data_IF_202015524870
#
_entry.id   IF_202015524870
#
_cell.length_a   1.000
_cell.length_b   1.000
_cell.length_c   1.000
_cell.angle_alpha   90.00
_cell.angle_beta   90.00
_cell.angle_gamma   90.00
#
_symmetry.space_group_name_H-M   'P 1'
#
loop_
_entity.id
_entity.type
_entity.pdbx_description
1 polymer ?
#
# COMPACT_ATOMS: atom_id res chain seq x y z
N UNK A 1 -13.17 -30.42 -69.77
CA UNK A 1 -13.23 -28.92 -69.22
C UNK A 1 -12.51 -29.38 -68.04
N UNK A 2 -11.02 -28.27 -68.03
CA UNK A 2 -10.00 -28.25 -67.00
C UNK A 2 -10.65 -26.70 -65.92
N UNK A 3 -10.56 -27.27 -64.27
CA UNK A 3 -10.66 -26.31 -63.31
C UNK A 3 -9.79 -26.56 -62.87
N UNK A 4 -8.95 -25.62 -62.01
CA UNK A 4 -7.72 -25.91 -61.67
C UNK A 4 -7.97 -25.94 -60.17
N UNK A 5 -6.73 -26.68 -59.12
CA UNK A 5 -6.89 -26.57 -57.95
C UNK A 5 -5.88 -25.17 -57.59
N UNK A 6 -5.92 -24.08 -56.14
CA UNK A 6 -5.73 -24.82 -55.40
C UNK A 6 -6.16 -24.63 -53.92
N UNK A 7 -5.39 -24.49 -53.02
CA UNK A 7 -4.41 -24.29 -52.00
C UNK A 7 -4.91 -24.75 -50.56
N UNK A 8 -4.09 -25.78 -49.38
CA UNK A 8 -3.46 -25.75 -48.36
C UNK A 8 -3.54 -24.13 -47.84
N UNK A 9 -4.58 -23.99 -46.82
CA UNK A 9 -4.06 -22.83 -46.05
C UNK A 9 -4.30 -23.26 -44.71
N UNK A 10 -2.85 -23.88 -43.62
CA UNK A 10 -2.62 -23.38 -42.80
C UNK A 10 -3.98 -23.89 -41.41
N UNK A 11 -3.06 -24.33 -40.86
CA UNK A 11 -3.93 -24.31 -39.33
C UNK A 11 -2.19 -24.05 -38.72
N UNK A 12 -2.52 -22.61 -38.27
CA UNK A 12 -1.98 -21.94 -37.45
C UNK A 12 -2.20 -22.25 -35.89
N UNK A 13 -2.44 -23.08 -35.28
CA UNK A 13 -2.00 -23.52 -34.19
C UNK A 13 -1.13 -22.52 -33.10
N UNK A 14 -2.34 -21.83 -32.40
CA UNK A 14 -1.93 -20.55 -31.98
C UNK A 14 -1.25 -21.63 -30.16
N UNK A 15 0.06 -21.85 -29.99
CA UNK A 15 0.75 -22.28 -28.72
C UNK A 15 0.37 -20.93 -28.10
N UNK A 16 -0.43 -20.81 -27.41
CA UNK A 16 -0.01 -20.14 -26.07
C UNK A 16 0.61 -20.93 -24.73
N UNK A 17 2.06 -20.31 -25.20
CA UNK A 17 2.71 -20.88 -24.26
C UNK A 17 2.16 -20.02 -23.01
N UNK A 18 1.30 -20.42 -21.62
CA UNK A 18 1.49 -20.14 -20.82
C UNK A 18 2.47 -19.92 -19.98
N UNK A 19 3.14 -18.45 -19.62
CA UNK A 19 4.54 -18.28 -19.04
C UNK A 19 3.47 -18.70 -17.19
N UNK A 20 3.82 -19.79 -16.92
CA UNK A 20 2.92 -19.54 -15.44
C UNK A 20 4.40 -18.86 -14.78
N UNK A 21 3.68 -17.54 -14.21
CA UNK A 21 4.73 -16.29 -13.38
C UNK A 21 4.43 -16.87 -12.10
N UNK A 22 5.55 -17.10 -11.30
CA UNK A 22 5.87 -17.73 -9.99
C UNK A 22 5.91 -16.53 -9.17
N UNK A 23 4.78 -16.51 -8.00
CA UNK A 23 4.94 -14.98 -7.18
C UNK A 23 5.98 -15.24 -6.13
N UNK A 24 6.68 -14.11 -6.32
CA UNK A 24 8.11 -14.35 -5.88
C UNK A 24 7.58 -13.21 -4.45
N UNK A 25 7.96 -13.80 -3.09
CA UNK A 25 8.11 -12.85 -1.50
C UNK A 25 9.63 -11.99 -1.39
N UNK A 26 9.30 -10.81 -1.69
CA UNK A 26 10.32 -9.49 -0.38
C UNK A 26 10.95 -10.80 0.49
N UNK A 27 11.72 -10.11 1.14
CA UNK A 27 12.52 -10.55 2.87
C UNK A 27 11.69 -8.98 3.36
N UNK A 28 11.20 -9.60 4.25
CA UNK A 28 10.62 -8.51 5.04
C UNK A 28 11.09 -7.05 5.31
N UNK A 29 9.96 -6.23 4.75
CA UNK A 29 10.48 -5.05 4.77
C UNK A 29 10.88 -4.00 6.47
N UNK A 30 11.56 -3.59 7.06
CA UNK A 30 11.41 -3.29 8.47
C UNK A 30 11.08 -1.95 8.20
N UNK A 31 10.36 -1.33 9.20
CA UNK A 31 10.05 0.24 9.37
C UNK A 31 11.21 0.52 9.59
N UNK A 32 11.37 1.96 9.08
CA UNK A 32 12.66 3.02 9.10
C UNK A 32 12.09 3.92 10.13
N UNK A 33 11.26 3.95 10.65
CA UNK A 33 10.63 4.93 12.05
C UNK A 33 9.41 4.39 11.87
N UNK A 34 9.10 4.66 13.34
CA UNK A 34 7.93 4.07 14.29
C UNK A 34 7.54 5.16 15.50
N UNK A 35 6.45 5.97 15.46
CA UNK A 35 6.11 6.47 16.78
C UNK A 35 4.41 6.00 17.32
N UNK A 36 4.06 6.97 18.36
CA UNK A 36 2.86 6.92 18.78
C UNK A 36 2.86 8.47 18.91
N UNK A 37 1.51 9.05 18.23
CA UNK A 37 0.55 10.18 18.43
C UNK A 37 -0.45 9.68 19.30
N UNK A 38 -0.38 11.21 20.37
CA UNK A 38 -1.56 10.98 21.67
C UNK A 38 -1.99 12.27 21.41
N UNK A 39 -3.61 12.21 21.68
CA UNK A 39 -4.55 13.39 21.47
C UNK A 39 -4.69 14.65 22.71
N UNK A 40 -4.34 14.43 23.70
CA UNK A 40 -3.80 15.22 24.88
C UNK A 40 -2.40 15.50 25.29
N UNK A 41 -1.43 14.90 24.60
CA UNK A 41 -0.08 15.00 24.98
C UNK A 41 0.52 14.92 23.56
N UNK A 42 1.02 15.77 23.96
CA UNK A 42 2.75 15.57 22.65
C UNK A 42 3.47 14.41 22.70
N UNK A 43 3.95 13.79 21.32
CA UNK A 43 4.03 12.88 21.18
C UNK A 43 5.02 11.86 22.63
N UNK A 44 4.07 10.59 23.12
CA UNK A 44 5.26 10.00 23.56
C UNK A 44 6.39 8.68 22.68
N UNK A 45 7.43 9.26 22.40
CA UNK A 45 8.70 8.25 21.35
C UNK A 45 8.89 7.01 21.58
N UNK A 46 8.29 6.31 20.99
CA UNK A 46 7.94 5.15 21.13
C UNK A 46 9.48 4.37 22.37
N UNK A 47 9.41 4.14 23.39
CA UNK A 47 10.24 3.63 24.19
C UNK A 47 10.13 1.83 24.52
N UNK A 48 10.64 1.65 22.92
CA UNK A 48 10.06 0.29 22.67
C UNK A 48 9.24 -0.75 22.23
N UNK A 49 8.11 0.24 22.19
CA UNK A 49 6.84 -0.24 21.91
C UNK A 49 5.83 1.21 21.49
N UNK A 50 4.84 0.31 21.12
CA UNK A 50 4.13 1.23 20.81
C UNK A 50 2.52 1.47 21.41
N UNK A 51 1.80 2.34 21.89
CA UNK A 51 0.32 2.16 22.03
C UNK A 51 -0.49 2.98 20.88
N UNK A 52 -2.10 1.83 20.99
CA UNK A 52 -2.93 2.10 20.24
C UNK A 52 -4.00 1.87 21.06
N UNK A 53 -4.83 2.83 20.75
CA UNK A 53 -6.04 3.30 21.71
C UNK A 53 -6.97 4.17 22.09
N UNK A 54 -7.39 4.27 23.23
CA UNK A 54 -8.13 5.09 23.90
C UNK A 54 -7.82 4.85 25.79
N UNK A 55 -7.76 6.31 26.46
CA UNK A 55 -6.82 6.31 27.70
C UNK A 55 -8.50 6.16 28.33
N UNK A 56 -8.69 6.60 30.00
CA UNK A 56 -9.01 6.62 30.78
C UNK A 56 -10.17 8.28 30.62
N UNK A 57 -9.43 9.11 30.21
CA UNK A 57 -9.56 10.00 29.69
C UNK A 57 -10.63 10.20 28.47
N UNK A 58 -11.78 11.14 28.55
CA UNK A 58 -12.52 11.38 26.96
C UNK A 58 -11.94 11.59 26.23
N UNK A 59 -11.87 11.89 24.98
CA UNK A 59 -11.52 12.23 23.74
C UNK A 59 -9.86 11.99 23.81
N UNK A 60 -8.92 11.00 24.33
CA UNK A 60 -7.85 10.91 24.56
C UNK A 60 -7.47 9.40 24.16
N UNK A 61 -7.13 9.94 22.68
CA UNK A 61 -6.70 8.74 21.63
C UNK A 61 -5.04 8.80 21.30
N UNK A 62 -4.54 7.37 21.15
CA UNK A 62 -3.09 7.00 20.76
C UNK A 62 -3.73 5.82 19.46
N UNK A 63 -2.49 6.45 18.78
CA UNK A 63 -2.56 6.38 17.46
C UNK A 63 -1.23 6.18 16.77
N UNK A 64 -0.39 4.85 16.15
CA UNK A 64 0.89 4.38 15.70
C UNK A 64 1.01 4.91 14.60
N UNK A 65 1.77 5.83 13.90
CA UNK A 65 2.70 5.70 12.72
C UNK A 65 3.57 4.97 12.22
N UNK A 66 3.95 4.90 10.59
CA UNK A 66 4.52 3.89 10.71
C UNK A 66 5.26 4.17 9.19
N UNK A 67 6.69 4.37 8.94
CA UNK A 67 7.26 4.68 7.82
C UNK A 67 7.93 3.15 7.27
N UNK A 68 7.86 2.81 5.89
CA UNK A 68 9.18 2.16 5.31
C UNK A 68 9.54 2.58 4.36
N UNK A 69 10.67 1.96 3.89
CA UNK A 69 11.52 2.18 3.21
C UNK A 69 11.44 0.97 1.99
N UNK A 70 10.85 1.32 0.82
CA UNK A 70 10.49 0.49 -0.38
C UNK A 70 11.88 0.02 -1.14
N UNK A 71 11.94 -1.59 -0.74
CA UNK A 71 13.23 -1.70 -1.78
C UNK A 71 12.95 -2.00 -3.04
N UNK A 72 14.04 -2.02 -3.70
CA UNK A 72 13.99 -1.67 -5.36
C UNK A 72 13.68 -3.14 -5.80
N UNK A 73 12.71 -3.04 -6.68
CA UNK A 73 12.36 -4.55 -7.15
C UNK A 73 13.22 -4.10 -8.74
N UNK A 74 13.85 -5.42 -9.00
CA UNK A 74 14.52 -5.01 -10.75
C UNK A 74 13.77 -5.42 -11.80
N UNK A 75 13.05 -4.82 -12.47
CA UNK A 75 12.07 -5.45 -13.17
C UNK A 75 12.40 -5.55 -14.91
N UNK A 76 12.74 -6.18 -15.49
CA UNK A 76 12.72 -6.21 -16.59
C UNK A 76 12.23 -5.54 -17.22
N UNK A 77 12.84 -5.24 -19.06
CA UNK A 77 11.74 -4.16 -19.63
C UNK A 77 10.68 -4.91 -20.36
N UNK A 78 10.96 -5.91 -20.81
CA UNK A 78 9.59 -6.80 -21.23
C UNK A 78 8.76 -7.33 -20.37
N UNK A 79 8.90 -6.65 -18.95
CA UNK A 79 8.15 -7.31 -17.92
C UNK A 79 7.19 -6.29 -17.11
N UNK A 80 6.03 -6.25 -16.46
CA UNK A 80 5.85 -5.40 -15.69
C UNK A 80 5.83 -6.27 -14.74
N UNK A 81 5.53 -4.67 -13.38
CA UNK A 81 5.24 -5.90 -11.65
C UNK A 81 3.95 -5.57 -11.71
N UNK A 82 3.43 -6.38 -10.64
CA UNK A 82 2.52 -6.53 -10.01
C UNK A 82 2.63 -6.96 -8.69
N UNK A 83 2.33 -6.09 -7.74
CA UNK A 83 2.01 -6.72 -6.16
C UNK A 83 0.99 -7.65 -6.15
N UNK A 84 0.87 -8.40 -5.76
CA UNK A 84 -0.46 -9.77 -5.50
C UNK A 84 -0.93 -9.79 -4.17
N UNK A 85 0.18 -9.89 -3.63
CA UNK A 85 -0.39 -9.28 -1.73
C UNK A 85 0.57 -8.33 -1.00
N UNK A 86 -0.21 -8.02 0.53
CA UNK A 86 0.34 -7.20 1.06
C UNK A 86 0.16 -7.24 2.66
N UNK A 87 0.88 -7.56 3.36
CA UNK A 87 0.40 -8.12 4.98
C UNK A 87 1.55 -7.23 5.91
N UNK A 88 0.99 -6.24 6.60
CA UNK A 88 1.69 -5.63 7.77
C UNK A 88 1.51 -6.90 8.99
N UNK A 89 2.88 -7.25 9.46
CA UNK A 89 2.85 -8.07 10.80
C UNK A 89 3.57 -7.61 11.87
N UNK A 90 2.95 -7.34 13.12
CA UNK A 90 3.14 -6.54 14.36
C UNK A 90 2.97 -7.70 15.59
N UNK A 91 4.10 -7.75 16.40
CA UNK A 91 3.93 -8.51 17.44
C UNK A 91 3.14 -7.90 19.08
N UNK A 92 2.28 -8.36 19.81
CA UNK A 92 2.21 -7.72 20.69
C UNK A 92 3.37 -7.69 21.81
N UNK A 93 2.92 -6.52 22.49
CA UNK A 93 4.75 -6.70 23.56
C UNK A 93 4.44 -6.84 24.64
N UNK A 94 3.25 -6.62 25.52
CA UNK A 94 2.84 -6.94 26.79
C UNK A 94 1.94 -6.39 27.19
N UNK A 95 0.73 -6.99 27.96
CA UNK A 95 -0.07 -6.75 28.41
C UNK A 95 -0.80 -5.26 28.62
N UNK A 96 -1.16 -4.67 27.96
CA UNK A 96 -2.26 -3.45 28.51
C UNK A 96 -2.81 -3.58 29.31
N UNK A 97 -3.47 -2.43 30.10
CA UNK A 97 -4.39 -2.60 31.47
C UNK A 97 -5.27 -2.86 31.11
N UNK A 98 -6.38 -3.02 29.53
CA UNK A 98 -7.17 -3.18 29.35
C UNK A 98 -7.85 -4.31 29.96
N UNK A 99 -9.11 -4.70 30.26
CA UNK A 99 -9.93 -5.75 30.91
C UNK A 99 -9.31 -7.13 29.66
N UNK A 100 -8.90 -7.91 30.81
CA UNK A 100 -8.91 -9.34 30.19
C UNK A 100 -10.08 -9.67 29.22
N UNK A 101 -9.77 -10.55 28.05
CA UNK A 101 -10.94 -10.98 26.91
C UNK A 101 -11.04 -9.83 25.80
N UNK A 102 -10.66 -8.63 26.32
CA UNK A 102 -11.46 -7.32 24.92
C UNK A 102 -10.42 -7.49 23.92
N UNK A 103 -11.51 -7.84 22.94
CA UNK A 103 -10.75 -7.59 21.52
C UNK A 103 -11.01 -5.98 21.25
N UNK A 104 -9.74 -5.33 20.25
CA UNK A 104 -10.07 -4.19 19.99
C UNK A 104 -10.10 -4.15 18.69
N UNK A 105 -10.54 -3.77 17.69
CA UNK A 105 -10.50 -3.30 16.32
C UNK A 105 -9.51 -2.47 15.46
N UNK A 106 -8.79 -2.58 15.01
CA UNK A 106 -7.70 -1.56 14.48
C UNK A 106 -7.94 -1.19 13.11
N UNK A 107 -7.65 0.12 12.57
CA UNK A 107 -7.78 0.24 11.61
C UNK A 107 -6.17 0.50 11.29
N UNK A 108 -5.98 0.08 9.78
CA UNK A 108 -4.94 0.31 9.13
C UNK A 108 -5.41 1.68 7.91
N UNK A 109 -4.62 2.88 7.68
CA UNK A 109 -4.77 3.94 6.88
C UNK A 109 -3.66 4.27 6.39
N UNK A 110 -3.57 4.74 4.62
CA UNK A 110 -2.41 5.62 4.43
C UNK A 110 -2.53 6.66 4.81
N UNK A 111 -0.86 7.27 4.82
CA UNK A 111 -0.61 8.49 5.94
C UNK A 111 -0.35 9.14 3.96
N UNK A 112 -0.96 10.22 3.71
CA UNK A 112 -0.79 11.20 2.77
C UNK A 112 0.44 12.08 2.86
N UNK A 113 0.80 12.40 4.01
CA UNK A 113 2.17 13.07 4.47
C UNK A 113 3.01 12.46 5.04
N UNK A 114 4.74 12.18 5.01
CA UNK A 114 5.11 11.70 5.41
C UNK A 114 5.63 12.36 7.26
N UNK A 115 6.05 11.94 8.26
CA UNK A 115 6.85 12.12 9.09
C UNK A 115 8.42 11.85 9.59
N UNK A 116 8.16 12.57 10.69
CA UNK A 116 9.30 12.02 11.72
C UNK A 116 9.61 11.23 13.20
N UNK A 117 10.38 11.44 14.06
CA UNK A 117 10.05 10.99 15.25
C UNK A 117 9.55 12.29 16.33
N UNK A 118 9.57 13.66 15.58
CA UNK A 118 9.06 14.59 16.38
C UNK A 118 7.36 14.45 15.95
N UNK A 119 6.54 13.81 15.53
CA UNK A 119 4.78 13.99 15.09
C UNK A 119 4.87 14.56 16.11
N UNK A 120 3.41 14.66 16.39
CA UNK A 120 2.79 15.08 17.27
C UNK A 120 1.06 15.37 16.68
N UNK A 121 0.17 14.84 17.66
CA UNK A 121 -1.24 14.95 17.50
C UNK A 121 -1.85 16.09 16.63
N UNK A 122 -0.86 17.54 16.68
CA UNK A 122 -1.23 18.71 16.01
C UNK A 122 -0.42 19.22 15.09
N UNK A 123 0.73 18.14 14.86
CA UNK A 123 2.13 18.63 13.75
C UNK A 123 2.82 17.26 13.34
N UNK A 124 2.46 17.46 12.06
CA UNK A 124 2.43 15.87 11.17
C UNK A 124 3.88 16.07 10.37
N UNK A 125 4.36 17.14 10.65
CA UNK A 125 5.84 17.62 9.75
C UNK A 125 7.03 18.46 10.73
N UNK A 126 7.95 18.51 10.88
CA UNK A 126 9.12 19.26 11.15
C UNK A 126 8.99 20.76 10.69
N UNK A 127 8.08 21.26 9.62
CA UNK A 127 7.59 22.38 9.09
C UNK A 127 6.46 22.54 9.68
N UNK A 128 6.09 23.82 10.04
CA UNK A 128 4.90 24.25 11.03
C UNK A 128 3.46 24.62 10.60
N UNK A 129 4.13 24.33 8.58
CA UNK A 129 3.18 25.02 8.49
C UNK A 129 1.62 24.25 7.91
N UNK A 130 1.22 23.25 8.33
CA UNK A 130 -0.15 22.54 8.35
C UNK A 130 -0.37 21.88 9.71
N UNK A 131 -1.66 23.09 9.84
CA UNK A 131 -2.88 22.78 11.29
C UNK A 131 -3.56 21.92 10.67
N UNK A 132 -3.39 20.82 10.44
CA UNK A 132 -4.43 19.68 9.99
C UNK A 132 -4.36 18.56 11.47
N UNK A 133 -5.21 18.72 12.11
CA UNK A 133 -5.21 17.67 13.13
C UNK A 133 -5.61 15.82 12.50
N UNK A 134 -5.02 15.44 13.10
CA UNK A 134 -5.01 13.58 12.41
C UNK A 134 -6.09 13.17 13.11
N UNK A 135 -7.15 13.83 13.36
CA UNK A 135 -8.61 13.43 13.56
C UNK A 135 -9.14 14.14 12.11
N UNK A 136 -8.63 14.36 11.53
CA UNK A 136 -9.26 15.09 9.70
C UNK A 136 -8.63 13.66 8.90
N UNK A 137 -9.93 13.66 8.26
CA UNK A 137 -9.95 12.28 7.02
C UNK A 137 -9.56 13.20 5.77
N UNK A 138 -8.41 12.99 5.14
CA UNK A 138 -8.03 13.74 4.08
C UNK A 138 -7.27 14.61 4.25
N UNK A 139 -6.86 15.23 5.37
CA UNK A 139 -5.63 15.96 5.73
C UNK A 139 -4.64 15.32 5.99
N UNK A 140 -4.16 14.77 6.98
CA UNK A 140 -3.04 13.81 6.82
C UNK A 140 -2.75 12.68 6.69
N UNK A 141 -4.05 11.89 6.25
CA UNK A 141 -4.23 10.61 5.97
C UNK A 141 -5.44 10.40 5.31
N UNK A 142 -5.79 9.33 4.45
CA UNK A 142 -6.98 8.86 3.84
C UNK A 142 -7.71 7.72 4.52
N UNK A 143 -9.26 8.34 4.81
CA UNK A 143 -10.25 7.78 5.89
C UNK A 143 -9.96 6.35 5.17
N UNK A 144 -9.98 5.77 3.96
CA UNK A 144 -10.07 4.28 3.27
C UNK A 144 -9.26 3.50 3.95
N UNK A 145 -9.94 2.71 4.85
CA UNK A 145 -9.22 1.30 5.48
C UNK A 145 -8.44 0.55 4.86
N UNK A 146 -7.54 0.38 4.96
CA UNK A 146 -6.49 -0.45 4.21
C UNK A 146 -6.30 -1.83 4.39
N UNK A 147 -6.89 -2.52 5.74
CA UNK A 147 -6.57 -3.36 6.51
C UNK A 147 -7.12 -2.79 7.94
N UNK A 148 -8.39 -4.31 8.28
CA UNK A 148 -8.81 -4.19 10.08
C UNK A 148 -8.28 -5.52 10.29
N UNK A 149 -7.59 -5.56 11.64
CA UNK A 149 -7.64 -6.93 12.49
C UNK A 149 -8.21 -6.22 14.12
N UNK A 150 -8.68 -7.83 14.51
CA UNK A 150 -9.09 -7.37 15.74
C UNK A 150 -7.87 -7.92 16.58
N UNK A 151 -7.71 -7.09 17.70
CA UNK A 151 -6.29 -7.52 18.71
C UNK A 151 -6.68 -7.08 20.05
N UNK A 152 -6.50 -8.90 20.39
CA UNK A 152 -6.86 -9.10 21.84
C UNK A 152 -6.00 -8.10 22.43
N UNK A 153 -6.54 -7.57 23.70
CA UNK A 153 -5.77 -6.80 24.32
C UNK A 153 -4.96 -6.92 25.29
N UNK A 154 -4.87 -8.72 25.84
CA UNK A 154 -4.41 -9.21 26.95
C UNK A 154 -3.59 -10.43 26.49
N UNK A 155 -3.40 -10.22 24.99
CA UNK A 155 -2.68 -11.82 24.54
C UNK A 155 -1.14 -11.86 24.91
N UNK A 156 -0.75 -12.85 24.65
CA UNK A 156 0.66 -13.51 24.98
C UNK A 156 1.83 -12.38 24.35
N UNK A 157 3.06 -12.13 25.35
CA UNK A 157 3.87 -11.45 24.17
C UNK A 157 4.21 -12.43 23.08
N UNK A 158 4.49 -11.21 22.40
CA UNK A 158 5.20 -12.34 20.78
C UNK A 158 3.96 -12.45 19.78
N UNK A 159 2.58 -12.59 20.29
CA UNK A 159 1.56 -13.04 19.66
C UNK A 159 1.28 -12.05 18.41
N UNK A 160 1.31 -12.92 17.01
CA UNK A 160 1.65 -11.68 15.72
C UNK A 160 0.64 -11.62 15.37
N UNK A 161 -0.08 -10.29 15.04
CA UNK A 161 -1.26 -9.89 14.15
C UNK A 161 -1.22 -9.44 12.86
N UNK A 162 -2.08 -9.53 11.91
CA UNK A 162 -1.79 -9.37 10.34
C UNK A 162 -2.46 -8.25 9.87
N UNK A 163 -2.48 -6.84 9.44
CA UNK A 163 -3.24 -6.36 8.51
C UNK A 163 -3.00 -6.96 7.19
N UNK A 164 -3.63 -7.47 6.51
CA UNK A 164 -4.06 -7.66 4.90
C UNK A 164 -4.71 -7.56 4.26
N UNK A 165 -5.41 -7.04 2.92
CA UNK A 165 -6.10 -6.61 2.43
C UNK A 165 -6.37 -6.23 0.79
N UNK A 166 -6.92 -6.05 0.01
CA UNK A 166 -7.24 -5.57 -1.58
C UNK A 166 -6.61 -4.13 -1.38
N UNK A 167 -7.23 -3.67 -0.46
CA UNK A 167 -6.53 -1.76 -0.95
C UNK A 167 -5.25 -1.66 0.02
N UNK A 168 -4.88 -2.52 0.78
CA UNK A 168 -3.35 -2.05 1.24
C UNK A 168 -2.30 -2.67 -0.33
N UNK A 169 -3.14 -3.80 -0.84
CA UNK A 169 -2.40 -4.48 -1.30
C UNK A 169 -2.40 -3.38 -2.76
N UNK A 170 -3.85 -2.65 -3.21
CA UNK A 170 -3.29 -1.82 -4.08
C UNK A 170 -2.20 -0.41 -3.91
N UNK A 171 -2.63 -0.28 -2.71
CA UNK A 171 -1.74 0.86 -2.35
C UNK A 171 -0.36 0.91 -2.45
N UNK A 172 -0.07 -0.35 -1.66
CA UNK A 172 1.51 -0.25 -1.76
C UNK A 172 2.04 -0.61 -3.47
N UNK A 173 1.02 -1.49 -4.38
CA UNK A 173 1.37 -1.82 -5.90
C UNK A 173 1.19 -0.08 -6.56
N UNK A 174 0.17 0.80 -6.10
CA UNK A 174 0.51 2.42 -6.49
C UNK A 174 1.79 2.80 -6.42
N UNK A 175 2.29 2.64 -5.09
CA UNK A 175 3.50 3.14 -4.60
C UNK A 175 4.86 3.21 -5.58
N UNK A 176 5.03 1.51 -5.92
CA UNK A 176 5.81 0.96 -6.96
C UNK A 176 5.55 1.65 -8.09
N UNK A 177 4.37 1.47 -8.69
CA UNK A 177 4.29 1.88 -10.21
C UNK A 177 4.56 3.78 -10.11
N UNK A 178 4.17 4.17 -8.83
CA UNK A 178 4.69 5.48 -8.86
C UNK A 178 6.04 6.15 -8.72
N UNK A 179 6.74 5.08 -8.34
CA UNK A 179 8.54 4.86 -7.97
C UNK A 179 8.45 5.68 -6.54
N UNK A 180 7.82 5.83 -5.98
CA UNK A 180 7.96 5.79 -4.50
C UNK A 180 9.10 5.21 -3.50
N UNK A 181 9.88 6.10 -2.98
CA UNK A 181 10.82 5.65 -1.67
C UNK A 181 10.12 4.90 -0.53
N UNK A 182 9.04 5.35 -0.13
CA UNK A 182 8.83 5.09 1.26
C UNK A 182 7.52 4.92 1.28
N UNK A 183 6.84 4.79 1.98
CA UNK A 183 5.14 4.20 2.09
C UNK A 183 5.28 4.47 3.31
N UNK A 184 4.00 5.34 3.97
CA UNK A 184 3.36 5.49 5.36
C UNK A 184 1.80 5.55 5.80
N UNK A 185 2.04 4.78 6.95
CA UNK A 185 0.41 4.28 7.61
C UNK A 185 -0.06 4.60 8.92
N UNK A 186 -1.15 5.22 8.87
CA UNK A 186 -1.53 5.26 10.14
C UNK A 186 -1.99 3.51 10.76
N UNK A 187 -2.03 3.64 12.06
CA UNK A 187 -2.73 2.70 12.84
C UNK A 187 -3.49 3.20 13.89
N UNK A 188 -4.77 2.77 13.99
CA UNK A 188 -5.76 3.32 15.11
C UNK A 188 -6.98 2.51 15.76
N UNK A 189 -7.48 2.77 16.77
CA UNK A 189 -8.77 2.26 16.79
C UNK A 189 -10.14 2.12 15.43
N UNK A 190 -10.92 2.00 15.07
CA UNK A 190 -11.77 1.54 14.42
C UNK A 190 -13.08 2.50 14.69
N UNK A 191 -13.25 2.38 16.01
CA UNK A 191 -14.06 3.19 16.82
C UNK A 191 -13.65 3.72 17.87
N UNK A 192 -13.00 5.18 17.84
CA UNK A 192 -12.54 6.07 18.59
C UNK A 192 -13.75 6.71 19.54
N UNK A 193 -13.63 5.99 20.50
CA UNK A 193 -15.18 6.33 21.26
C UNK A 193 -14.89 7.79 21.91
N UNK A 194 -16.23 8.20 22.37
CA UNK A 194 -16.10 9.43 23.27
C UNK A 194 -16.38 8.97 24.98
N UNK A 195 -16.10 7.79 25.08
CA UNK A 195 -16.58 7.08 26.39
C UNK A 195 -15.23 7.00 27.69
N UNK A 196 -15.44 6.86 28.52
CA UNK A 196 -13.95 6.99 29.66
C UNK A 196 -13.43 5.68 29.96
N UNK A 197 -13.26 5.04 29.01
CA UNK A 197 -12.87 3.16 29.67
C UNK A 197 -11.90 3.44 28.35
N UNK A 198 -10.43 2.91 29.68
CA UNK A 198 -9.22 2.56 28.89
C UNK A 198 -9.83 1.39 28.11
N UNK A 199 -9.49 1.56 26.82
CA UNK A 199 -8.79 0.64 26.17
C UNK A 199 -7.37 0.73 25.06
N UNK A 200 -6.17 0.10 25.80
CA UNK A 200 -5.08 0.63 24.79
C UNK A 200 -4.83 -0.77 24.63
N UNK A 201 -3.59 -1.33 23.41
CA UNK A 201 -3.05 -2.05 23.52
C UNK A 201 -1.80 -1.67 22.86
N UNK A 202 -0.48 -2.60 23.52
CA UNK A 202 0.90 -2.34 23.46
C UNK A 202 0.91 -3.35 22.09
N UNK A 203 1.75 -2.64 21.15
CA UNK A 203 2.26 -3.61 19.87
C UNK A 203 4.17 -3.17 20.31
N UNK A 204 5.23 -4.33 19.40
CA UNK A 204 6.19 -3.72 19.31
C UNK A 204 6.32 -3.10 18.54
N UNK A 205 7.71 -1.97 18.70
CA UNK A 205 8.32 -1.11 17.24
C UNK A 205 9.28 -1.32 16.88
N UNK A 206 9.63 -0.78 16.43
CA UNK A 206 10.84 -1.12 15.62
C UNK A 206 11.93 -0.49 15.97
N UNK A 207 11.87 0.03 17.31
CA UNK A 207 13.35 0.54 18.37
C UNK A 207 13.50 -1.17 19.46
N UNK A 208 12.33 -1.66 19.51
CA UNK A 208 12.67 -3.58 20.59
C UNK A 208 13.70 -4.22 19.30
N UNK A 209 14.86 -3.55 19.31
CA UNK A 209 16.18 -4.48 18.71
C UNK A 209 16.12 -5.43 19.39
N UNK A 210 16.36 -5.91 20.89
CA UNK A 210 16.39 -7.63 21.34
C UNK A 210 15.20 -8.39 21.12
N UNK A 211 14.22 -8.73 19.70
CA UNK A 211 13.78 -9.73 19.21
C UNK A 211 13.13 -9.35 17.82
N UNK A 212 13.23 -10.69 17.07
CA UNK A 212 13.20 -10.52 15.74
C UNK A 212 11.57 -10.61 15.34
N UNK A 213 10.84 -9.61 15.96
CA UNK A 213 9.09 -9.50 15.81
C UNK A 213 8.65 -7.78 16.24
N UNK A 214 9.76 -7.42 15.43
CA UNK A 214 9.70 -6.03 15.01
C UNK A 214 8.28 -5.80 14.05
N UNK A 215 7.62 -4.65 13.55
CA UNK A 215 6.67 -4.14 12.70
C UNK A 215 7.32 -5.07 11.42
N UNK A 216 6.74 -5.63 10.08
CA UNK A 216 7.27 -5.98 9.02
C UNK A 216 5.91 -5.74 8.24
N UNK A 217 6.12 -5.32 6.69
CA UNK A 217 5.61 -5.48 5.67
C UNK A 217 6.29 -6.30 5.05
N UNK A 218 5.12 -7.40 5.14
CA UNK A 218 5.33 -8.34 3.74
C UNK A 218 4.69 -8.02 2.63
N UNK A 219 5.52 -8.60 1.49
CA UNK A 219 5.27 -7.74 0.04
C UNK A 219 5.64 -8.84 -1.12
N UNK A 220 4.48 -9.80 -1.76
CA UNK A 220 4.29 -10.59 -2.58
C UNK A 220 4.36 -9.70 -3.85
N UNK A 221 4.70 -10.60 -4.82
CA UNK A 221 4.71 -9.54 -6.39
C UNK A 221 4.72 -10.72 -7.40
N UNK A 222 4.53 -10.76 -8.87
CA UNK A 222 4.98 -11.34 -9.70
C UNK A 222 5.27 -10.25 -11.06
N UNK A 223 6.04 -10.95 -12.08
CA UNK A 223 6.36 -10.00 -13.40
C UNK A 223 5.53 -10.75 -14.34
N UNK A 224 5.16 -10.06 -14.62
CA UNK A 224 3.74 -10.45 -15.75
C UNK A 224 4.86 -10.01 -17.14
N UNK A 225 4.40 -10.80 -18.16
CA UNK A 225 4.94 -10.38 -19.66
C UNK A 225 4.23 -8.98 -19.79
N UNK A 226 4.64 -8.13 -20.53
CA UNK A 226 4.25 -7.12 -21.17
C UNK A 226 3.91 -7.15 -22.09
N UNK A 227 2.28 -6.97 -23.16
CA UNK A 227 1.80 -7.22 -24.21
C UNK A 227 2.75 -6.53 -24.77
N UNK A 228 2.74 -7.40 -26.16
CA UNK A 228 4.16 -6.94 -27.34
C UNK A 228 3.52 -5.71 -27.61
N UNK A 229 4.43 -5.06 -28.29
CA UNK A 229 4.43 -3.46 -28.70
C UNK A 229 3.29 -3.79 -30.36
N UNK A 230 1.82 -3.26 -29.98
CA UNK A 230 1.41 -3.20 -31.10
C UNK A 230 2.40 -3.08 -32.57
N UNK A 231 3.14 -3.48 -33.38
CA UNK A 231 3.22 -2.89 -34.73
C UNK A 231 2.49 -3.08 -35.60
N UNK A 232 1.94 -1.38 -35.61
CA UNK A 232 0.65 -1.70 -36.41
C UNK A 232 1.05 -2.11 -37.69
N UNK A 233 0.42 -3.13 -38.62
CA UNK A 233 0.54 -4.05 -39.85
C UNK A 233 0.60 -2.69 -40.89
N UNK A 234 1.72 -3.24 -41.63
CA UNK A 234 2.11 -2.31 -43.40
C UNK A 234 0.89 -1.73 -43.64
N UNK A 235 -0.68 -2.27 -44.00
CA UNK A 235 -1.59 -2.24 -44.24
C UNK A 235 -2.17 -0.63 -43.60
N UNK A 236 -2.15 -0.72 -41.78
CA UNK A 236 -2.62 0.34 -41.46
C UNK A 236 -1.95 1.60 -41.56
N UNK A 237 -0.61 1.45 -41.62
CA UNK A 237 0.13 2.40 -41.57
C UNK A 237 -0.54 3.28 -43.06
N UNK A 238 -0.39 2.31 -44.39
CA UNK A 238 -0.48 2.45 -45.50
C UNK A 238 -1.80 3.34 -45.47
N UNK A 239 -3.48 2.75 -44.76
CA UNK A 239 -4.37 3.66 -44.74
C UNK A 239 -4.17 5.07 -44.01
N UNK A 240 -3.40 5.10 -42.99
CA UNK A 240 -3.51 6.37 -42.08
C UNK A 240 -2.54 7.43 -43.43
N UNK A 241 -1.68 6.89 -44.27
CA UNK A 241 -0.74 7.36 -45.33
C UNK A 241 -1.84 7.93 -46.23
N UNK A 242 -2.73 7.49 -46.62
CA UNK A 242 -3.91 7.30 -47.55
C UNK A 242 -4.84 8.67 -47.34
N UNK A 243 -5.67 8.30 -45.95
CA UNK A 243 -6.74 9.05 -45.67
C UNK A 243 -5.85 11.09 -44.98
N UNK A 244 -4.44 10.60 -44.98
CA UNK A 244 -3.95 12.10 -45.17
C UNK A 244 -3.89 13.28 -46.15
N UNK A 245 -2.90 11.47 -47.23
CA UNK A 245 -3.17 12.36 -48.68
C UNK A 245 -4.24 12.54 -49.20
N UNK A 246 -5.11 12.28 -48.82
CA UNK A 246 -6.63 12.06 -49.31
C UNK A 246 -6.92 14.00 -48.88
N UNK A 247 -7.19 13.81 -47.94
CA UNK A 247 -7.43 15.17 -47.40
C UNK A 247 -6.87 16.38 -47.08
N UNK A 248 -4.97 16.15 -47.36
CA UNK A 248 -4.63 17.55 -48.38
C UNK A 248 -5.06 17.41 -49.48
N UNK A 249 -4.98 17.01 -50.46
CA UNK A 249 -6.00 16.91 -51.84
C UNK A 249 -7.52 17.44 -51.26
N UNK A 250 -8.27 17.38 -50.60
CA UNK A 250 -9.08 17.71 -50.78
C UNK A 250 -9.17 19.22 -50.10
N UNK A 251 -8.52 19.68 -48.81
CA UNK A 251 -8.05 20.99 -48.61
C UNK A 251 -7.65 21.93 -49.80
N UNK A 252 -6.48 21.31 -51.07
CA UNK A 252 -5.96 22.01 -51.31
C UNK A 252 -7.06 22.43 -52.68
N UNK A 253 -8.02 21.42 -53.19
CA UNK A 253 -8.94 21.61 -54.15
C UNK A 253 -10.15 22.97 -53.80
N UNK A 254 -10.06 23.11 -52.86
CA UNK A 254 -11.26 23.81 -52.23
C UNK A 254 -10.96 25.22 -51.86
N UNK A 255 -9.54 25.30 -52.15
CA UNK A 255 -8.94 26.71 -52.24
C UNK A 255 -8.84 27.44 -53.62
N UNK A 256 -8.96 26.51 -54.61
CA UNK A 256 -8.58 26.91 -56.41
C UNK A 256 -10.46 27.36 -56.69
#
# INVERSE_FOLDING_TARGET
MKTPLPSLATLAALLVSATLSSATTLAPVRPIADTTIRAKENANPAQGYLLIGQTADANDYMRDLFSFSLPVIDVPDDKALAITSVSLVIAFNTNSSTTAGTYLTLDLHHLTTSFDSTATWSKARTDESVGVLWTTAGGDYDSTVLAQTEVLANSSAGTLYTWSGDNLTSVVNTAYAAKDTSINFLLKLANEGTDNVRRVVQLRSVDNTNSPAYPQLNITYELIDKPAPVVPEPAACAAIAGTLAALAALVIRRRR
#
